data_IF_408956972180
#
_entry.id   IF_408956972180
#
_cell.length_a   1.000
_cell.length_b   1.000
_cell.length_c   1.000
_cell.angle_alpha   90.00
_cell.angle_beta   90.00
_cell.angle_gamma   90.00
#
_symmetry.space_group_name_H-M   'P 1'
#
loop_
_entity.id
_entity.type
_entity.pdbx_description
1 polymer ?
#
# COMPACT_ATOMS: atom_id res chain seq x y z
N UNK A 1 17.03 50.89 8.71
CA UNK A 1 16.95 49.10 9.08
C UNK A 1 16.01 48.59 7.42
N UNK A 2 16.90 47.82 6.91
CA UNK A 2 16.45 47.31 5.66
C UNK A 2 15.47 45.94 5.85
N UNK A 3 14.79 45.68 4.98
CA UNK A 3 14.11 44.58 4.65
C UNK A 3 14.30 44.07 3.11
N UNK A 4 15.26 43.62 2.14
CA UNK A 4 15.17 43.12 0.86
C UNK A 4 13.72 42.19 0.80
N UNK A 5 13.13 42.26 -0.17
CA UNK A 5 12.62 40.87 -0.51
C UNK A 5 13.05 39.84 -1.44
N UNK A 6 12.86 38.84 -1.73
CA UNK A 6 13.33 37.86 -2.83
C UNK A 6 12.96 38.14 -3.91
N UNK A 7 14.39 37.54 -4.60
CA UNK A 7 13.96 37.68 -6.59
C UNK A 7 13.21 36.30 -6.87
N UNK A 8 12.40 36.47 -7.29
CA UNK A 8 11.02 36.09 -8.19
C UNK A 8 12.25 36.05 -9.28
N UNK A 9 13.22 35.05 -9.91
CA UNK A 9 13.50 35.15 -10.52
C UNK A 9 13.38 32.99 -11.39
N UNK A 10 12.04 32.72 -12.55
CA UNK A 10 11.81 32.04 -12.96
C UNK A 10 10.58 31.90 -13.59
N UNK A 11 9.78 32.97 -13.67
CA UNK A 11 8.47 33.02 -14.35
C UNK A 11 8.20 33.23 -15.38
N UNK A 12 9.31 33.93 -15.86
CA UNK A 12 9.50 35.38 -17.10
C UNK A 12 9.36 34.61 -18.51
N UNK A 13 9.33 32.92 -18.26
CA UNK A 13 9.66 32.39 -20.15
C UNK A 13 8.33 31.89 -20.40
N UNK A 14 7.32 31.59 -19.88
CA UNK A 14 5.97 30.94 -20.79
C UNK A 14 5.17 32.31 -20.92
N UNK A 15 5.01 33.66 -20.69
CA UNK A 15 4.23 34.77 -21.20
C UNK A 15 4.67 35.58 -22.12
N UNK A 16 6.01 35.48 -22.88
CA UNK A 16 6.39 36.22 -24.14
C UNK A 16 6.80 36.20 -24.92
N UNK A 17 5.35 35.26 -25.75
CA UNK A 17 5.34 35.14 -27.43
C UNK A 17 3.95 35.95 -27.86
N UNK A 18 3.35 36.94 -26.99
CA UNK A 18 2.21 37.29 -27.53
C UNK A 18 2.19 39.15 -26.62
N UNK A 19 3.41 40.05 -27.02
CA UNK A 19 2.95 41.16 -27.22
C UNK A 19 3.96 42.20 -26.77
N UNK A 20 4.94 42.38 -28.21
CA UNK A 20 5.99 43.46 -27.73
C UNK A 20 5.92 44.49 -29.24
N UNK A 21 4.82 45.51 -29.02
CA UNK A 21 4.89 46.57 -29.43
C UNK A 21 5.65 47.92 -28.46
N UNK A 22 6.80 48.02 -28.84
CA UNK A 22 7.18 49.32 -28.31
C UNK A 22 7.57 49.79 -26.46
N UNK A 23 8.83 49.84 -26.80
CA UNK A 23 9.34 50.72 -25.48
C UNK A 23 9.55 50.08 -24.68
N UNK A 24 11.38 50.42 -23.88
CA UNK A 24 12.18 51.11 -22.92
C UNK A 24 12.86 49.92 -22.11
N UNK A 25 14.52 50.06 -22.16
CA UNK A 25 15.48 49.86 -21.29
C UNK A 25 15.39 48.67 -20.40
N UNK A 26 16.44 47.67 -21.40
CA UNK A 26 17.62 47.43 -20.00
C UNK A 26 17.37 45.99 -19.08
N UNK A 27 17.04 45.53 -19.59
CA UNK A 27 17.63 43.77 -19.84
C UNK A 27 18.50 43.29 -20.92
N UNK A 28 19.35 42.58 -20.81
CA UNK A 28 20.66 42.26 -22.43
C UNK A 28 19.30 40.86 -22.30
N UNK A 29 18.88 40.90 -23.44
CA UNK A 29 17.97 40.37 -24.66
C UNK A 29 19.15 39.17 -24.71
N UNK A 30 18.85 38.30 -24.06
CA UNK A 30 19.33 36.80 -24.15
C UNK A 30 18.92 36.46 -25.64
N UNK A 31 20.47 36.15 -26.27
CA UNK A 31 20.31 36.13 -27.73
C UNK A 31 19.78 34.24 -27.80
N UNK A 32 18.14 34.47 -28.82
CA UNK A 32 17.22 33.40 -28.87
C UNK A 32 18.62 32.30 -29.35
N UNK A 33 19.37 32.07 -29.74
CA UNK A 33 19.90 31.12 -30.58
C UNK A 33 20.65 30.54 -28.98
N UNK A 34 21.44 31.20 -28.25
CA UNK A 34 21.63 31.18 -26.85
C UNK A 34 20.98 29.99 -26.23
N UNK A 35 19.60 30.46 -25.68
CA UNK A 35 18.65 30.10 -25.28
C UNK A 35 18.04 28.78 -26.16
N UNK A 36 17.90 28.48 -27.17
CA UNK A 36 17.92 27.61 -27.94
C UNK A 36 18.75 26.20 -27.74
N UNK A 37 20.48 26.72 -27.33
CA UNK A 37 21.18 25.89 -27.06
C UNK A 37 21.17 25.52 -25.60
N UNK A 38 21.22 26.17 -25.30
CA UNK A 38 20.60 25.68 -23.61
C UNK A 38 19.60 24.98 -23.33
N UNK A 39 18.37 25.27 -24.01
CA UNK A 39 17.35 24.26 -23.80
C UNK A 39 17.44 22.93 -23.99
N UNK A 40 18.08 22.90 -25.41
CA UNK A 40 19.17 21.75 -26.09
C UNK A 40 20.06 20.76 -24.80
N UNK A 41 20.91 21.63 -24.51
CA UNK A 41 21.51 20.97 -23.67
C UNK A 41 20.85 20.42 -22.44
N UNK A 42 19.70 21.23 -21.70
CA UNK A 42 19.43 20.43 -20.26
C UNK A 42 18.27 19.49 -21.29
N UNK A 43 17.60 19.35 -21.62
CA UNK A 43 16.86 18.52 -22.52
C UNK A 43 18.06 17.08 -22.87
N UNK A 44 18.97 17.02 -23.21
CA UNK A 44 19.85 16.08 -22.97
C UNK A 44 20.64 15.27 -21.97
N UNK A 45 20.84 16.78 -21.33
CA UNK A 45 20.95 16.03 -19.36
C UNK A 45 19.96 15.78 -18.90
N UNK A 46 18.70 16.14 -18.75
CA UNK A 46 17.90 15.57 -18.14
C UNK A 46 17.13 13.93 -18.75
N UNK A 47 17.33 14.09 -20.46
CA UNK A 47 17.04 12.82 -20.59
C UNK A 47 18.16 11.97 -20.45
N UNK A 48 19.37 12.15 -20.14
CA UNK A 48 21.02 11.33 -19.54
C UNK A 48 20.80 10.67 -18.51
N UNK A 49 20.34 11.94 -17.65
CA UNK A 49 20.38 11.54 -16.05
C UNK A 49 18.77 11.13 -15.61
N UNK A 50 18.44 11.23 -16.13
CA UNK A 50 16.34 11.20 -15.68
C UNK A 50 15.94 10.17 -16.36
N UNK A 51 15.43 10.27 -17.20
CA UNK A 51 14.60 9.36 -18.21
C UNK A 51 15.28 8.15 -18.34
N UNK A 52 16.69 7.98 -18.83
CA UNK A 52 17.45 6.73 -19.38
C UNK A 52 18.04 6.15 -17.90
N UNK A 53 17.77 7.08 -17.09
CA UNK A 53 18.48 6.22 -15.60
C UNK A 53 17.18 4.76 -15.32
N UNK A 54 17.94 3.92 -14.87
CA UNK A 54 17.26 2.71 -14.31
C UNK A 54 17.69 2.75 -12.50
N UNK A 55 17.36 3.48 -11.82
CA UNK A 55 17.30 3.01 -10.34
C UNK A 55 17.15 1.53 -9.99
N UNK A 56 17.72 1.56 -9.15
CA UNK A 56 17.62 0.10 -7.98
C UNK A 56 16.86 0.26 -6.99
N UNK A 57 15.18 0.20 -7.10
CA UNK A 57 14.46 0.22 -6.47
C UNK A 57 14.28 -0.84 -5.08
N UNK A 58 15.04 -1.95 -4.86
CA UNK A 58 15.31 -3.18 -4.09
C UNK A 58 15.34 -2.38 -2.79
N UNK A 59 15.55 -2.32 -1.68
CA UNK A 59 15.93 -1.86 -0.67
C UNK A 59 17.28 -2.90 0.24
N UNK A 60 18.45 -1.95 0.16
CA UNK A 60 19.68 -2.89 0.36
C UNK A 60 19.88 -3.67 1.38
N UNK A 61 18.90 -3.94 2.38
CA UNK A 61 18.56 -5.04 3.07
C UNK A 61 18.06 -6.44 2.29
N UNK A 62 17.32 -6.43 1.45
CA UNK A 62 16.70 -7.05 0.61
C UNK A 62 16.84 -8.03 -0.50
N UNK A 63 17.11 -9.14 -0.62
CA UNK A 63 17.97 -10.49 -1.27
C UNK A 63 16.90 -10.76 -2.02
N UNK A 64 16.61 -10.67 -3.15
CA UNK A 64 15.06 -11.09 -4.65
C UNK A 64 16.21 -11.24 -5.64
N UNK A 65 15.43 -12.08 -6.50
CA UNK A 65 15.95 -11.62 -8.07
C UNK A 65 15.81 -10.52 -8.47
N UNK A 66 16.19 -9.71 -8.80
CA UNK A 66 16.09 -8.73 -9.57
C UNK A 66 15.64 -8.56 -10.63
N UNK A 67 14.82 -7.76 -11.52
CA UNK A 67 14.71 -7.55 -12.94
C UNK A 67 14.65 -6.27 -12.76
N UNK A 68 14.53 -5.38 -14.69
CA UNK A 68 14.60 -4.28 -14.94
C UNK A 68 12.85 -4.44 -15.38
N UNK A 69 12.19 -3.48 -14.85
CA UNK A 69 10.49 -3.36 -15.17
C UNK A 69 10.72 -2.10 -15.86
N UNK A 70 9.86 -1.85 -16.86
CA UNK A 70 9.24 -0.41 -17.56
C UNK A 70 8.18 -0.54 -17.99
N UNK A 71 7.99 0.90 -17.92
CA UNK A 71 6.65 1.29 -18.56
C UNK A 71 6.40 1.29 -19.60
N UNK A 72 5.17 2.11 -20.46
CA UNK A 72 5.39 2.13 -21.99
C UNK A 72 6.08 2.94 -22.55
N UNK A 73 6.62 3.94 -21.93
CA UNK A 73 7.58 4.87 -22.90
C UNK A 73 9.23 4.79 -22.34
N UNK A 74 9.01 3.15 -21.89
CA UNK A 74 10.72 2.83 -21.34
C UNK A 74 11.27 3.39 -20.55
N UNK A 75 10.76 4.39 -19.72
CA UNK A 75 11.06 4.49 -18.24
C UNK A 75 11.28 3.24 -17.53
N UNK A 76 12.25 2.89 -17.05
CA UNK A 76 12.33 1.75 -16.24
C UNK A 76 13.46 2.10 -14.60
N UNK A 77 13.06 1.07 -14.21
CA UNK A 77 13.42 0.74 -12.61
C UNK A 77 13.84 -1.26 -12.39
N UNK A 78 14.99 -0.74 -11.31
CA UNK A 78 15.18 -2.29 -11.06
C UNK A 78 14.06 -2.58 -9.74
N UNK A 79 13.60 -3.74 -10.00
CA UNK A 79 12.52 -4.17 -8.71
C UNK A 79 12.64 -5.91 -8.51
N UNK A 80 11.87 -6.27 -7.64
CA UNK A 80 12.41 -7.52 -7.32
C UNK A 80 11.05 -8.54 -8.45
N UNK A 81 11.59 -9.62 -8.84
CA UNK A 81 10.78 -10.00 -9.60
C UNK A 81 9.57 -10.77 -8.30
N UNK A 82 8.28 -10.96 -8.73
CA UNK A 82 7.10 -11.88 -8.06
C UNK A 82 7.40 -13.23 -7.47
N UNK A 83 7.43 -12.99 -6.31
CA UNK A 83 8.09 -14.28 -5.21
C UNK A 83 8.88 -14.34 -5.31
N UNK A 84 10.47 -14.03 -5.62
CA UNK A 84 11.69 -14.15 -5.40
C UNK A 84 12.58 -13.63 -4.07
N UNK A 85 11.62 -12.61 -3.17
CA UNK A 85 12.06 -12.18 -2.19
C UNK A 85 12.33 -13.13 -1.21
N UNK A 86 13.54 -12.98 -0.97
CA UNK A 86 14.23 -14.30 0.37
C UNK A 86 13.55 -13.66 1.43
N UNK A 87 12.97 -14.98 2.24
CA UNK A 87 12.68 -14.80 3.79
C UNK A 87 13.75 -15.74 4.85
N UNK A 88 14.50 -15.12 5.56
CA UNK A 88 15.09 -15.98 6.80
C UNK A 88 14.07 -16.93 6.98
N UNK A 89 14.83 -17.96 6.96
CA UNK A 89 14.39 -19.50 7.50
C UNK A 89 13.71 -19.02 8.85
N UNK A 90 14.49 -18.98 9.91
CA UNK A 90 13.58 -19.05 11.18
C UNK A 90 12.29 -17.52 11.29
N UNK A 91 12.34 -16.62 10.60
CA UNK A 91 11.23 -15.71 10.05
C UNK A 91 10.27 -16.46 9.35
N UNK A 92 10.42 -17.15 8.63
CA UNK A 92 8.79 -18.20 7.69
C UNK A 92 8.63 -19.25 9.01
N UNK A 93 9.67 -19.63 9.85
CA UNK A 93 9.01 -20.30 11.08
C UNK A 93 8.39 -20.36 12.07
N UNK A 94 9.07 -18.49 12.33
CA UNK A 94 8.12 -18.16 13.24
C UNK A 94 6.77 -17.37 12.89
N UNK A 95 6.29 -16.67 11.45
CA UNK A 95 5.36 -16.27 10.97
C UNK A 95 4.54 -17.70 10.81
N UNK A 96 5.20 -18.51 10.44
CA UNK A 96 3.88 -19.49 10.69
C UNK A 96 3.84 -20.23 11.73
N UNK A 97 4.13 -20.64 12.97
CA UNK A 97 3.67 -20.84 14.31
C UNK A 97 3.13 -19.82 14.69
N UNK A 98 3.45 -18.56 14.25
CA UNK A 98 2.42 -17.45 14.95
C UNK A 98 0.82 -17.75 14.43
N UNK A 99 0.95 -18.03 12.74
CA UNK A 99 -0.41 -18.12 12.14
C UNK A 99 -1.14 -19.33 12.51
N UNK A 100 -0.95 -20.39 13.19
CA UNK A 100 -1.01 -21.86 13.52
C UNK A 100 -1.97 -21.35 14.94
N UNK A 101 -1.22 -20.85 15.47
CA UNK A 101 -2.04 -20.26 17.04
C UNK A 101 -3.06 -19.36 16.36
N UNK A 102 -2.82 -17.90 15.66
CA UNK A 102 -3.80 -17.11 15.18
C UNK A 102 -5.18 -18.08 14.77
N UNK A 103 -4.70 -18.82 13.75
CA UNK A 103 -5.68 -19.64 13.39
C UNK A 103 -6.85 -20.50 14.30
N UNK A 104 -6.65 -20.66 15.53
CA UNK A 104 -7.17 -21.03 16.83
C UNK A 104 -8.54 -20.18 17.04
N UNK A 105 -8.00 -18.80 16.72
CA UNK A 105 -9.20 -17.87 16.61
C UNK A 105 -10.05 -17.67 15.19
N UNK A 106 -11.31 -17.02 15.23
CA UNK A 106 -12.36 -16.32 14.44
C UNK A 106 -11.42 -15.27 13.60
N UNK A 107 -11.91 -14.74 12.01
CA UNK A 107 -11.40 -13.63 11.54
C UNK A 107 -11.15 -12.64 11.99
N UNK A 108 -12.15 -12.55 12.92
CA UNK A 108 -12.79 -11.27 13.96
C UNK A 108 -11.56 -10.88 14.73
N UNK A 109 -11.17 -11.83 14.99
CA UNK A 109 -9.60 -11.95 16.28
C UNK A 109 -8.56 -12.54 16.45
N UNK A 110 -8.46 -13.28 14.86
CA UNK A 110 -7.25 -13.33 14.67
C UNK A 110 -5.93 -12.32 14.70
N UNK A 111 -5.08 -12.46 15.27
CA UNK A 111 -3.72 -11.74 15.09
C UNK A 111 -3.04 -12.37 13.46
N UNK A 112 -3.41 -11.33 12.45
CA UNK A 112 -2.52 -11.47 11.29
C UNK A 112 -2.23 -10.64 10.43
N UNK A 113 -0.90 -10.15 10.15
CA UNK A 113 -0.73 -9.03 9.62
C UNK A 113 -1.21 -8.79 8.50
N UNK A 114 -1.32 -7.75 7.70
CA UNK A 114 -2.25 -7.40 6.61
C UNK A 114 -1.13 -6.24 6.04
N UNK A 115 -1.55 -5.88 5.04
CA UNK A 115 -0.77 -5.08 3.96
C UNK A 115 -1.88 -3.54 3.39
N UNK A 116 -1.54 -2.54 3.82
CA UNK A 116 -2.58 -1.31 2.84
C UNK A 116 -2.43 -1.05 1.37
N UNK A 117 -3.44 -1.22 0.81
CA UNK A 117 -3.37 -1.07 -0.77
C UNK A 117 -2.14 -2.19 -1.74
N UNK A 118 -2.77 -3.45 -0.53
CA UNK A 118 -1.29 -4.09 -1.34
C UNK A 118 -0.95 -4.66 -2.51
N UNK A 119 -1.93 -4.41 -3.94
CA UNK A 119 -1.76 -4.95 -4.96
C UNK A 119 -1.05 -3.32 -5.83
N UNK A 120 -0.79 -2.25 -4.89
CA UNK A 120 -0.36 -1.37 -5.34
C UNK A 120 1.15 -0.68 -5.37
N UNK A 121 2.22 -1.91 -6.16
CA UNK A 121 3.15 -1.92 -5.63
C UNK A 121 4.81 -2.46 -6.83
N UNK A 122 5.56 -2.05 -6.29
CA UNK A 122 7.01 -1.52 -7.30
C UNK A 122 6.87 -2.71 -8.20
N UNK A 123 6.51 -3.73 -8.54
CA UNK A 123 6.67 -5.30 -8.71
C UNK A 123 5.81 -5.28 -9.80
N UNK A 124 4.54 -4.59 -10.23
CA UNK A 124 3.49 -4.47 -10.97
C UNK A 124 4.15 -3.08 -11.78
N UNK A 125 4.85 -2.11 -11.17
CA UNK A 125 5.14 -0.79 -12.30
C UNK A 125 4.91 0.08 -11.54
N UNK A 126 3.80 0.30 -10.18
CA UNK A 126 3.98 1.53 -9.86
C UNK A 126 5.00 1.75 -8.95
N UNK A 127 5.38 3.35 -9.38
CA UNK A 127 6.69 4.17 -8.50
C UNK A 127 7.37 4.10 -10.05
N UNK A 128 7.51 3.58 -10.44
CA UNK A 128 8.75 3.43 -11.83
C UNK A 128 8.92 4.88 -11.99
N UNK A 129 8.34 5.65 -12.77
CA UNK A 129 8.57 7.11 -13.13
C UNK A 129 8.70 7.93 -12.10
N UNK A 130 8.74 7.39 -10.86
CA UNK A 130 9.05 8.67 -9.36
C UNK A 130 10.56 9.48 -9.40
N UNK A 131 11.42 8.52 -10.19
CA UNK A 131 12.91 9.36 -9.94
C UNK A 131 12.49 10.37 -11.03
N UNK A 132 12.04 10.34 -12.06
CA UNK A 132 11.47 11.09 -13.20
C UNK A 132 10.63 12.47 -13.01
N UNK A 133 9.87 12.12 -11.76
CA UNK A 133 8.83 13.12 -11.76
C UNK A 133 9.87 14.05 -10.66
N UNK A 134 10.53 13.28 -9.75
CA UNK A 134 11.78 14.03 -8.77
C UNK A 134 12.67 14.75 -9.82
N UNK A 135 12.86 14.65 -11.03
CA UNK A 135 13.66 14.76 -11.63
C UNK A 135 12.86 16.27 -12.27
N UNK A 136 11.97 16.81 -12.59
CA UNK A 136 11.10 17.49 -12.47
C UNK A 136 10.95 18.43 -11.77
N UNK A 137 10.78 17.90 -10.75
CA UNK A 137 10.36 18.72 -9.63
C UNK A 137 11.67 19.81 -9.53
N UNK A 138 13.08 19.33 -9.73
CA UNK A 138 14.11 19.87 -9.47
C UNK A 138 14.33 21.38 -10.27
N UNK A 139 13.31 21.72 -10.92
CA UNK A 139 13.05 22.68 -11.60
C UNK A 139 12.36 24.40 -11.20
N UNK A 140 11.95 23.69 -9.85
CA UNK A 140 10.77 24.43 -8.86
C UNK A 140 11.91 24.72 -8.02
N UNK A 141 12.36 26.25 -7.66
CA UNK A 141 12.73 26.80 -6.73
C UNK A 141 12.55 26.63 -5.15
N UNK A 142 11.36 25.83 -5.05
CA UNK A 142 10.58 25.75 -3.45
C UNK A 142 11.26 23.86 -3.22
N UNK A 143 11.40 23.24 -4.55
CA UNK A 143 11.95 21.70 -4.20
C UNK A 143 13.28 21.18 -3.81
N UNK A 144 12.87 21.36 -2.38
CA UNK A 144 14.75 21.31 -1.16
C UNK A 144 14.82 20.25 -2.00
N UNK A 145 16.61 20.05 -1.36
CA UNK A 145 17.10 18.91 -0.73
C UNK A 145 16.41 18.08 -0.07
N UNK A 146 16.15 17.17 -0.50
CA UNK A 146 15.41 15.84 0.95
C UNK A 146 14.18 15.76 0.13
N UNK A 147 12.92 15.57 -0.45
CA UNK A 147 11.45 15.98 -1.26
C UNK A 147 12.09 14.31 -1.83
N UNK A 148 10.87 13.75 -1.48
CA UNK A 148 10.95 12.39 -2.85
C UNK A 148 9.61 12.90 -3.21
N UNK A 149 9.83 11.40 -4.15
CA UNK A 149 8.54 11.32 -4.91
C UNK A 149 8.13 9.79 -4.66
N UNK A 150 6.81 9.10 -3.94
CA UNK A 150 7.14 7.49 -3.79
C UNK A 150 5.51 7.39 -3.81
N UNK A 151 5.04 6.80 -4.95
CA UNK A 151 3.71 6.68 -4.98
C UNK A 151 3.05 5.01 -5.08
N UNK A 152 4.25 4.18 -4.60
CA UNK A 152 3.91 2.52 -4.26
C UNK A 152 3.43 2.41 -2.82
N UNK A 153 2.42 1.71 -2.67
CA UNK A 153 2.23 1.35 -1.11
C UNK A 153 3.01 -0.09 -0.74
N UNK A 154 3.19 -0.48 -1.46
CA UNK A 154 4.10 -1.87 -1.45
C UNK A 154 5.34 -2.08 -2.12
N UNK A 155 6.48 -2.91 -1.57
CA UNK A 155 7.60 -2.68 -2.72
C UNK A 155 7.50 -4.04 -3.04
N UNK A 156 7.18 -4.86 -3.21
CA UNK A 156 6.81 -6.19 -3.24
C UNK A 156 5.60 -6.93 -4.03
N UNK A 157 5.06 -8.04 -4.88
CA UNK A 157 4.24 -8.60 -5.39
C UNK A 157 3.33 -9.17 -4.55
N UNK A 158 2.10 -9.36 -4.59
CA UNK A 158 0.83 -10.24 -3.42
C UNK A 158 1.82 -11.41 -3.07
N UNK A 159 2.11 -12.42 -4.02
CA UNK A 159 2.99 -13.29 -3.60
C UNK A 159 3.96 -13.31 -2.94
N UNK A 160 5.06 -11.98 -2.67
CA UNK A 160 6.08 -11.47 -1.79
C UNK A 160 5.57 -11.20 -0.51
N UNK A 161 4.54 -10.89 -0.76
CA UNK A 161 3.91 -10.10 0.46
C UNK A 161 3.58 -11.40 1.68
N UNK A 162 2.46 -12.79 0.94
CA UNK A 162 2.15 -13.66 1.56
C UNK A 162 3.36 -14.60 1.95
N UNK A 163 4.15 -14.37 1.20
CA UNK A 163 5.49 -15.32 1.54
C UNK A 163 6.33 -14.41 2.52
N UNK A 164 5.70 -13.62 2.88
CA UNK A 164 6.27 -12.35 4.55
C UNK A 164 5.55 -12.67 5.34
N UNK A 165 4.12 -13.55 5.25
CA UNK A 165 3.38 -13.81 5.99
C UNK A 165 1.77 -12.90 6.17
N UNK A 166 1.73 -12.37 5.17
CA UNK A 166 0.66 -11.29 5.37
C UNK A 166 -0.61 -12.12 5.10
N UNK A 167 -1.71 -12.00 5.75
CA UNK A 167 -3.07 -13.23 5.08
C UNK A 167 -4.12 -12.15 5.11
N UNK A 168 -3.86 -10.65 5.47
CA UNK A 168 -5.10 -9.63 4.89
C UNK A 168 -4.37 -8.85 3.91
N UNK A 169 -5.11 -9.02 2.55
CA UNK A 169 -4.94 -8.21 1.56
C UNK A 169 -6.31 -7.23 1.13
N UNK A 170 -5.49 -5.50 0.83
CA UNK A 170 -6.14 -5.20 0.51
C UNK A 170 -6.29 -4.66 -0.97
N UNK A 171 -7.47 -4.41 -2.11
CA UNK A 171 -7.03 -4.19 -3.52
C UNK A 171 -8.25 -2.54 -3.42
N UNK A 172 -7.69 -1.79 -3.74
CA UNK A 172 -8.47 -0.95 -4.62
C UNK A 172 -8.58 -1.12 -6.02
N UNK A 173 -10.37 -1.29 -6.36
CA UNK A 173 -10.56 -1.94 -7.64
C UNK A 173 -11.31 -0.34 -7.53
N UNK A 174 -10.99 -0.28 -9.05
CA UNK A 174 -12.09 0.58 -9.76
C UNK A 174 -12.11 0.76 -11.28
N UNK A 175 -13.07 0.92 -12.47
CA UNK A 175 -13.36 1.21 -13.10
C UNK A 175 -12.53 1.75 -14.50
N UNK A 176 -11.94 0.99 -15.18
CA UNK A 176 -11.13 1.83 -16.32
C UNK A 176 -10.99 1.38 -17.96
N UNK A 177 -11.63 1.99 -18.69
CA UNK A 177 -11.46 1.75 -20.36
C UNK A 177 -11.95 -0.29 -20.57
N UNK A 178 -13.16 -0.17 -19.93
CA UNK A 178 -13.83 -1.64 -20.02
C UNK A 178 -13.60 -2.89 -19.29
N UNK A 179 -12.60 -2.39 -18.35
CA UNK A 179 -12.21 -3.48 -17.35
C UNK A 179 -12.30 -2.81 -15.90
N UNK A 180 -11.59 -4.18 -14.59
CA UNK A 180 -11.50 -3.47 -13.53
C UNK A 180 -9.91 -3.94 -13.27
N UNK A 181 -9.72 -2.24 -12.97
CA UNK A 181 -8.26 -2.25 -12.41
C UNK A 181 -8.07 -2.33 -10.79
N UNK A 182 -6.87 -1.50 -10.86
CA UNK A 182 -6.24 -1.48 -9.16
C UNK A 182 -5.27 -0.34 -8.98
N UNK A 183 -5.70 0.45 -8.25
CA UNK A 183 -5.15 1.87 -8.02
C UNK A 183 -5.75 2.82 -7.04
N UNK A 184 -5.06 3.80 -6.42
CA UNK A 184 -5.32 4.66 -5.86
C UNK A 184 -6.57 5.66 -6.54
N UNK A 185 -7.77 5.71 -6.29
CA UNK A 185 -8.48 6.13 -6.83
C UNK A 185 -9.92 7.17 -6.21
N UNK A 186 -9.88 8.19 -6.13
CA UNK A 186 -10.79 8.96 -4.97
C UNK A 186 -9.86 9.59 -4.09
N UNK A 187 -10.45 10.64 -3.28
CA UNK A 187 -10.04 11.42 -2.15
C UNK A 187 -9.19 12.72 -2.24
N UNK A 188 -8.23 12.78 -3.07
CA UNK A 188 -7.38 13.86 -3.34
C UNK A 188 -8.02 15.46 -3.63
N UNK A 189 -8.52 16.23 -3.25
CA UNK A 189 -9.09 17.07 -2.89
C UNK A 189 -7.89 18.31 -2.75
N UNK A 190 -6.84 18.87 -3.71
CA UNK A 190 -5.67 19.77 -3.18
C UNK A 190 -5.74 20.56 -4.27
N UNK A 191 -6.56 21.87 -4.38
CA UNK A 191 -6.31 22.85 -4.84
C UNK A 191 -4.55 23.17 -5.74
N UNK A 192 -3.88 22.97 -4.49
CA UNK A 192 -2.32 23.30 -4.60
C UNK A 192 -1.77 21.85 -5.42
N UNK A 193 -2.43 20.96 -5.76
CA UNK A 193 -1.84 19.95 -6.70
C UNK A 193 -2.30 19.87 -8.16
N UNK A 194 -3.23 20.63 -8.53
CA UNK A 194 -3.98 21.25 -9.32
C UNK A 194 -2.95 21.97 -10.23
N UNK A 195 -2.25 23.24 -9.63
CA UNK A 195 -1.48 24.56 -10.06
C UNK A 195 -0.60 23.62 -10.14
N UNK A 196 0.09 22.60 -9.62
CA UNK A 196 1.50 22.19 -9.51
C UNK A 196 1.24 21.07 -10.92
N UNK A 197 0.48 20.80 -11.15
CA UNK A 197 -0.05 19.50 -12.65
C UNK A 197 0.32 20.52 -14.09
N UNK A 198 -0.60 21.05 -13.68
CA UNK A 198 -0.17 22.05 -14.66
C UNK A 198 1.38 22.96 -15.02
N UNK A 199 2.03 23.04 -14.31
CA UNK A 199 3.34 23.57 -14.23
C UNK A 199 4.52 22.50 -14.65
N UNK A 200 3.91 21.66 -14.36
CA UNK A 200 4.76 20.27 -14.63
C UNK A 200 4.77 20.13 -15.89
N UNK A 201 3.43 19.82 -17.05
CA UNK A 201 2.91 19.42 -17.75
C UNK A 201 3.89 20.79 -18.82
N UNK A 202 4.07 21.87 -18.70
CA UNK A 202 4.73 22.85 -18.85
C UNK A 202 6.37 22.62 -19.52
N UNK A 203 6.19 21.96 -18.49
CA UNK A 203 8.12 22.07 -18.21
C UNK A 203 8.31 20.75 -19.01
N UNK A 204 7.44 19.49 -18.66
CA UNK A 204 7.44 18.67 -19.78
C UNK A 204 7.54 18.82 -21.04
N UNK A 205 6.58 19.47 -21.39
CA UNK A 205 6.79 20.00 -23.06
C UNK A 205 8.13 20.74 -23.42
N UNK A 206 8.70 21.35 -22.58
CA UNK A 206 9.79 22.37 -22.95
C UNK A 206 10.87 21.52 -22.72
N UNK A 207 11.10 20.19 -22.14
CA UNK A 207 12.24 19.23 -22.18
C UNK A 207 11.82 18.39 -23.37
N UNK A 208 10.66 18.63 -24.19
CA UNK A 208 10.52 17.32 -25.74
C UNK A 208 9.96 16.26 -24.96
N UNK A 209 9.41 16.62 -23.28
CA UNK A 209 8.40 15.14 -23.02
C UNK A 209 7.07 15.36 -22.74
N UNK A 210 6.34 14.60 -22.40
CA UNK A 210 5.07 14.50 -21.46
C UNK A 210 4.61 13.66 -20.42
N UNK A 211 3.60 14.73 -19.47
CA UNK A 211 3.28 13.80 -18.56
C UNK A 211 2.37 14.00 -18.62
N UNK A 212 1.03 12.87 -17.99
CA UNK A 212 -0.03 12.79 -18.87
C UNK A 212 -0.99 13.17 -16.90
N UNK A 213 -0.57 14.34 -16.21
CA UNK A 213 -1.02 14.51 -14.86
C UNK A 213 -2.42 15.82 -15.36
N UNK A 214 -3.91 15.55 -14.63
CA UNK A 214 -4.95 16.23 -14.62
C UNK A 214 -5.38 16.29 -13.27
N UNK A 215 -6.44 17.81 -13.11
CA UNK A 215 -7.35 18.12 -12.09
C UNK A 215 -8.26 17.17 -11.77
N UNK A 216 -9.54 16.83 -12.37
CA UNK A 216 -10.36 16.51 -12.22
C UNK A 216 -10.72 15.19 -12.37
N UNK A 217 -10.20 14.50 -12.71
CA UNK A 217 -10.05 12.52 -12.09
C UNK A 217 -8.98 11.92 -11.75
N UNK A 218 -8.39 12.83 -10.22
CA UNK A 218 -6.97 12.79 -9.75
C UNK A 218 -7.34 11.21 -8.98
N UNK A 219 -6.72 10.44 -9.19
CA UNK A 219 -6.18 9.12 -8.52
C UNK A 219 -6.20 8.15 -9.66
N UNK A 220 -7.52 8.02 -10.58
CA UNK A 220 -7.19 7.17 -11.77
C UNK A 220 -6.69 8.24 -13.50
N UNK A 221 -7.35 8.84 -13.43
CA UNK A 221 -6.70 9.53 -14.66
C UNK A 221 -6.35 11.10 -14.39
N UNK A 222 -5.64 11.54 -13.98
CA UNK A 222 -4.29 11.36 -13.88
C UNK A 222 -4.07 9.62 -13.54
N UNK A 223 -3.31 8.79 -13.14
CA UNK A 223 -2.91 8.08 -11.62
C UNK A 223 -2.15 9.04 -11.13
N UNK A 224 -2.47 8.94 -9.76
CA UNK A 224 -0.99 9.48 -8.97
C UNK A 224 -0.06 8.81 -8.70
N UNK A 225 -0.26 7.33 -9.23
CA UNK A 225 1.12 6.12 -8.75
C UNK A 225 1.79 6.06 -9.76
N UNK A 226 2.33 7.07 -10.79
CA UNK A 226 3.42 7.57 -11.57
C UNK A 226 3.57 6.17 -12.41
N UNK A 227 2.07 5.89 -12.92
CA UNK A 227 2.36 4.96 -14.05
C UNK A 227 1.00 5.48 -14.95
N UNK A 228 0.51 5.30 -16.13
CA UNK A 228 -0.68 5.43 -17.05
C UNK A 228 -1.98 4.96 -16.10
N UNK A 229 -2.98 5.14 -16.46
CA UNK A 229 -4.31 4.83 -15.87
C UNK A 229 -4.12 3.29 -16.72
N UNK A 230 -3.77 2.92 -17.82
CA UNK A 230 -3.78 1.59 -18.67
C UNK A 230 -2.48 0.61 -18.76
N UNK A 231 -1.88 0.89 -17.48
CA UNK A 231 -0.91 0.27 -17.13
C UNK A 231 -1.34 0.08 -15.81
N UNK A 232 -1.75 0.97 -14.77
CA UNK A 232 -2.77 -0.17 -13.75
C UNK A 232 -2.78 -1.35 -14.15
N UNK A 233 -2.36 -2.45 -12.82
CA UNK A 233 -2.85 -3.73 -12.94
C UNK A 233 -4.24 -3.90 -13.30
N UNK A 234 -4.47 -4.76 -13.84
CA UNK A 234 -5.94 -5.19 -14.29
C UNK A 234 -6.22 -6.19 -12.76
N UNK A 235 -7.24 -6.02 -12.37
CA UNK A 235 -8.03 -7.17 -10.98
C UNK A 235 -7.98 -8.61 -11.22
N UNK A 236 -8.00 -9.23 -12.24
CA UNK A 236 -8.11 -10.32 -12.59
C UNK A 236 -7.01 -10.46 -12.37
N UNK A 237 -5.60 -9.89 -13.02
CA UNK A 237 -4.28 -10.62 -12.44
C UNK A 237 -3.88 -10.71 -11.32
N UNK A 238 -4.66 -9.81 -10.20
CA UNK A 238 -4.46 -9.87 -8.92
C UNK A 238 -4.81 -10.87 -8.09
N UNK A 239 -5.76 -11.15 -8.58
CA UNK A 239 -7.21 -12.58 -8.16
C UNK A 239 -6.72 -13.73 -8.41
N UNK A 240 -5.82 -13.44 -10.00
CA UNK A 240 -5.18 -14.78 -10.75
C UNK A 240 -3.90 -14.85 -9.50
N UNK A 241 -2.99 -14.22 -9.46
CA UNK A 241 -2.24 -14.48 -8.38
C UNK A 241 -2.49 -14.97 -6.61
N UNK A 242 -3.50 -14.25 -6.66
CA UNK A 242 -3.65 -14.53 -4.91
C UNK A 242 -4.46 -16.30 -4.83
N UNK A 243 -5.35 -16.14 -6.11
CA UNK A 243 -5.36 -17.58 -6.26
C UNK A 243 -4.90 -18.84 -6.07
N UNK A 244 -3.47 -18.63 -7.07
CA UNK A 244 -2.29 -19.59 -8.04
C UNK A 244 -1.91 -19.62 -7.01
N UNK A 245 -1.40 -18.67 -5.58
CA UNK A 245 -0.53 -19.02 -4.14
C UNK A 245 -1.43 -19.64 -3.49
N UNK A 246 -2.77 -19.33 -3.12
CA UNK A 246 -3.88 -20.45 -2.00
C UNK A 246 -3.72 -22.04 -2.75
N UNK A 247 -4.13 -21.94 -4.02
CA UNK A 247 -3.98 -23.33 -4.86
C UNK A 247 -2.87 -24.10 -4.74
N UNK A 248 -1.68 -23.87 -4.09
CA UNK A 248 -0.35 -24.09 -4.29
C UNK A 248 -0.65 -25.35 -3.04
N UNK A 249 0.10 -26.58 -3.48
CA UNK A 249 0.17 -27.75 -2.28
C UNK A 249 0.84 -27.51 -1.22
N UNK A 250 1.93 -26.46 -1.03
CA UNK A 250 2.53 -26.11 -0.21
C UNK A 250 1.85 -25.16 1.05
N UNK A 251 0.64 -25.04 0.17
CA UNK A 251 -0.19 -23.99 0.90
C UNK A 251 -1.46 -24.16 1.67
N UNK A 252 -1.86 -25.30 1.23
CA UNK A 252 -2.86 -25.75 1.62
C UNK A 252 -3.80 -25.76 2.78
N UNK A 253 -3.06 -25.47 3.92
CA UNK A 253 -3.18 -25.26 5.56
C UNK A 253 -3.04 -23.26 5.66
N UNK A 254 -3.18 -22.85 4.32
CA UNK A 254 -3.56 -21.32 4.26
C UNK A 254 -4.89 -20.67 4.11
N UNK A 255 -5.00 -19.78 4.55
CA UNK A 255 -6.86 -19.30 4.35
C UNK A 255 -6.18 -17.81 4.35
N UNK A 256 -7.08 -17.26 3.55
CA UNK A 256 -7.25 -15.09 3.04
C UNK A 256 -7.51 -14.60 3.32
N UNK A 257 -8.15 -13.59 3.71
CA UNK A 257 -9.28 -12.30 3.68
C UNK A 257 -8.86 -11.60 2.73
N UNK A 258 -9.26 -11.13 1.80
CA UNK A 258 -9.37 -10.06 0.74
C UNK A 258 -10.49 -9.21 0.99
N UNK A 259 -9.90 -7.96 0.86
CA UNK A 259 -10.64 -7.01 1.00
C UNK A 259 -10.70 -5.96 -0.23
N UNK A 260 -11.65 -5.68 -0.70
CA UNK A 260 -12.01 -4.49 -1.73
C UNK A 260 -12.24 -3.17 -1.56
N UNK A 261 -11.08 -2.62 -1.20
CA UNK A 261 -11.67 -0.83 -1.74
C UNK A 261 -12.41 -0.14 -2.33
N UNK A 262 -13.60 -0.64 -2.82
CA UNK A 262 -14.30 -0.29 -3.72
C UNK A 262 -15.24 0.65 -3.01
N UNK A 263 -15.75 1.29 -4.78
CA UNK A 263 -17.00 2.82 -4.45
C UNK A 263 -18.04 2.59 -5.17
N UNK A 264 -18.67 3.65 -4.26
CA UNK A 264 -20.13 3.31 -4.94
C UNK A 264 -20.29 3.50 -6.33
N UNK A 265 -19.06 3.97 -7.15
CA UNK A 265 -19.53 3.80 -8.57
C UNK A 265 -19.49 2.51 -9.33
N UNK A 266 -18.96 1.98 -8.68
CA UNK A 266 -18.95 0.23 -9.57
C UNK A 266 -20.59 0.07 -9.54
N UNK A 267 -21.62 0.36 -8.33
CA UNK A 267 -23.05 -0.01 -8.46
C UNK A 267 -23.20 0.98 -9.47
N UNK A 268 -23.04 1.89 -9.22
CA UNK A 268 -23.94 3.35 -10.15
C UNK A 268 -23.31 2.83 -11.67
N UNK A 269 -22.52 2.23 -11.89
CA UNK A 269 -22.10 2.02 -13.45
C UNK A 269 -22.68 0.70 -13.70
N UNK A 270 -22.93 -0.39 -13.21
CA UNK A 270 -23.61 -1.91 -13.08
C UNK A 270 -22.39 -2.70 -13.36
N UNK A 271 -20.92 -2.42 -12.56
CA UNK A 271 -20.26 -3.01 -12.51
C UNK A 271 -19.94 -4.11 -11.46
N UNK A 272 -20.33 -3.87 -10.66
CA UNK A 272 -20.32 -5.37 -9.16
C UNK A 272 -20.79 -6.70 -9.60
N UNK A 273 -21.38 -7.00 -11.03
CA UNK A 273 -21.38 -8.18 -11.52
C UNK A 273 -20.34 -8.51 -12.14
N UNK A 274 -19.54 -7.73 -13.10
CA UNK A 274 -18.01 -7.85 -13.09
C UNK A 274 -17.22 -8.39 -12.16
N UNK A 275 -17.34 -7.75 -11.17
CA UNK A 275 -16.24 -8.13 -9.93
C UNK A 275 -16.43 -9.82 -9.05
N UNK A 276 -17.95 -10.19 -9.14
CA UNK A 276 -18.29 -11.15 -8.94
C UNK A 276 -17.87 -12.27 -9.60
N UNK A 277 -18.17 -12.18 -11.25
CA UNK A 277 -17.96 -12.72 -12.43
C UNK A 277 -16.12 -13.12 -11.97
N UNK A 278 -15.30 -12.27 -11.90
CA UNK A 278 -13.61 -12.46 -11.94
C UNK A 278 -14.07 -13.21 -10.42
N UNK A 279 -14.20 -12.67 -9.09
CA UNK A 279 -13.96 -14.14 -7.89
C UNK A 279 -14.75 -15.42 -8.44
N UNK A 280 -15.75 -15.79 -8.98
CA UNK A 280 -15.86 -16.58 -9.58
C UNK A 280 -15.17 -17.37 -10.33
N UNK A 281 -14.38 -16.92 -11.21
CA UNK A 281 -13.18 -17.33 -11.98
C UNK A 281 -12.05 -17.76 -11.53
N UNK A 282 -12.01 -17.20 -10.28
CA UNK A 282 -10.24 -17.41 -9.64
C UNK A 282 -10.56 -18.48 -8.33
N UNK A 283 -11.50 -18.26 -7.86
CA UNK A 283 -11.87 -18.97 -6.54
C UNK A 283 -13.10 -19.41 -6.70
N UNK A 284 -13.00 -20.83 -6.34
CA UNK A 284 -14.28 -21.98 -6.48
C UNK A 284 -15.42 -21.21 -5.21
N UNK A 285 -16.60 -21.56 -5.49
CA UNK A 285 -17.65 -21.14 -4.55
C UNK A 285 -17.93 -21.83 -3.11
N UNK A 286 -17.30 -22.92 -3.60
CA UNK A 286 -17.18 -24.06 -2.45
C UNK A 286 -16.24 -23.39 -1.09
N UNK A 287 -15.06 -22.75 -1.77
CA UNK A 287 -14.02 -22.62 -0.66
C UNK A 287 -14.25 -20.86 -0.11
N UNK A 288 -15.37 -20.55 -0.54
CA UNK A 288 -15.13 -18.86 -0.13
C UNK A 288 -16.29 -19.48 0.84
N UNK A 289 -15.93 -18.67 2.02
CA UNK A 289 -16.59 -18.40 3.11
C UNK A 289 -17.60 -17.04 3.06
N UNK A 290 -18.98 -17.31 2.83
CA UNK A 290 -20.32 -16.80 2.49
C UNK A 290 -21.19 -16.35 3.65
N UNK A 291 -22.08 -14.69 3.18
CA UNK A 291 -22.72 -14.35 4.39
C UNK A 291 -23.55 -15.02 5.22
N UNK A 292 -24.25 -15.75 4.09
CA UNK A 292 -25.68 -16.55 4.65
C UNK A 292 -25.03 -17.61 5.07
N UNK A 293 -23.83 -18.48 5.11
CA UNK A 293 -23.15 -20.05 5.69
C UNK A 293 -23.31 -19.52 7.50
N UNK A 294 -23.06 -18.23 7.34
CA UNK A 294 -23.43 -17.50 9.13
C UNK A 294 -24.40 -17.59 9.39
N UNK A 295 -25.80 -18.15 9.79
CA UNK A 295 -26.78 -17.94 10.52
C UNK A 295 -26.01 -17.64 12.14
N UNK A 296 -26.52 -16.17 11.99
CA UNK A 296 -26.14 -15.44 13.50
C UNK A 296 -27.17 -15.89 14.51
N UNK A 297 -26.09 -17.09 14.77
CA UNK A 297 -26.79 -17.26 16.63
C UNK A 297 -25.39 -17.61 17.02
N UNK A 298 -24.46 -16.88 17.50
CA UNK A 298 -23.61 -16.80 19.23
C UNK A 298 -22.02 -17.55 18.96
N UNK A 299 -21.65 -17.18 17.47
CA UNK A 299 -19.78 -17.46 17.42
C UNK A 299 -19.81 -17.53 16.12
N UNK A 300 -18.90 -16.48 15.67
CA UNK A 300 -17.39 -16.95 14.14
C UNK A 300 -16.79 -17.88 14.49
N UNK A 301 -16.66 -18.96 13.53
CA UNK A 301 -15.81 -20.26 13.37
C UNK A 301 -14.61 -20.18 13.37
N UNK A 302 -13.74 -20.63 13.81
CA UNK A 302 -12.34 -20.72 13.73
C UNK A 302 -11.74 -20.69 12.51
N UNK A 303 -10.76 -20.33 11.85
CA UNK A 303 -10.62 -20.82 10.82
C UNK A 303 -10.09 -22.35 10.52
N UNK A 304 -9.74 -22.59 11.34
CA UNK A 304 -9.40 -24.29 11.58
C UNK A 304 -10.79 -24.97 11.20
N UNK A 305 -11.42 -24.33 12.04
CA UNK A 305 -12.97 -24.91 11.28
C UNK A 305 -13.29 -24.82 10.05
N UNK A 306 -13.52 -23.68 9.62
CA UNK A 306 -13.69 -23.13 8.12
C UNK A 306 -13.16 -23.89 7.30
N UNK A 307 -11.20 -24.09 7.40
CA UNK A 307 -10.40 -25.17 6.53
C UNK A 307 -10.81 -27.11 6.63
N UNK A 308 -11.52 -27.09 8.03
CA UNK A 308 -12.19 -28.60 7.62
C UNK A 308 -13.32 -28.40 6.75
N UNK A 309 -13.98 -27.63 6.86
CA UNK A 309 -15.07 -27.86 5.81
C UNK A 309 -14.89 -27.19 4.27
N UNK A 310 -13.62 -26.96 4.04
CA UNK A 310 -12.92 -26.15 2.64
C UNK A 310 -12.94 -25.37 2.51
N UNK A 311 -13.64 -24.04 3.47
CA UNK A 311 -13.05 -22.68 3.32
C UNK A 311 -12.07 -22.06 2.87
N UNK A 312 -11.31 -21.38 2.45
CA UNK A 312 -9.91 -20.82 2.61
C UNK A 312 -10.02 -19.54 2.04
N UNK A 313 -11.02 -18.61 1.77
CA UNK A 313 -10.74 -17.21 1.25
C UNK A 313 -12.12 -16.73 2.13
N UNK A 314 -11.90 -15.56 2.62
CA UNK A 314 -13.21 -14.40 2.72
C UNK A 314 -13.11 -13.34 1.91
N UNK A 315 -14.10 -12.83 1.09
CA UNK A 315 -13.84 -11.34 0.65
C UNK A 315 -15.09 -10.58 1.15
N UNK A 316 -14.93 -9.51 1.21
CA UNK A 316 -15.14 -8.20 1.87
C UNK A 316 -15.33 -7.11 1.11
N UNK A 317 -16.09 -6.11 0.71
CA UNK A 317 -16.64 -5.03 -0.21
C UNK A 317 -16.15 -3.29 1.42
N UNK A 318 -15.72 -2.60 0.93
CA UNK A 318 -16.02 -1.62 1.74
C UNK A 318 -17.27 -0.66 1.11
N UNK A 319 -17.88 -1.61 0.71
CA UNK A 319 -19.61 -0.57 -0.01
C UNK A 319 -20.65 -1.70 0.01
N UNK A 320 -21.41 -1.42 0.49
CA UNK A 320 -23.11 -2.15 0.50
C UNK A 320 -23.28 -2.06 -0.58
N UNK A 321 -23.37 -3.39 -1.36
CA UNK A 321 -24.11 -3.78 -2.94
C UNK A 321 -25.58 -3.90 -2.90
N UNK A 322 -25.97 -3.47 -1.39
CA UNK A 322 -27.51 -3.93 -1.39
C UNK A 322 -27.14 -5.75 -1.67
N UNK A 323 -28.19 -5.79 -2.72
CA UNK A 323 -28.79 -7.34 -2.97
C UNK A 323 -27.63 -8.05 -4.54
N UNK A 324 -26.88 -7.00 -4.53
CA UNK A 324 -25.70 -7.36 -5.06
C UNK A 324 -24.74 -7.81 -5.01
N UNK A 325 -24.46 -8.90 -4.99
CA UNK A 325 -23.06 -9.55 -4.48
C UNK A 325 -23.30 -10.66 -2.48
N UNK A 326 -24.12 -10.18 -2.27
CA UNK A 326 -24.95 -10.89 -0.61
C UNK A 326 -24.25 -12.01 -0.63
N UNK A 327 -24.18 -12.66 -1.72
CA UNK A 327 -24.02 -14.11 -2.01
C UNK A 327 -22.40 -14.46 -1.73
N UNK A 328 -21.88 -13.35 -2.03
CA UNK A 328 -20.16 -13.66 -1.66
C UNK A 328 -19.43 -12.51 -0.81
N UNK A 329 -19.65 -11.32 -0.44
CA UNK A 329 -18.89 -10.19 -0.49
C UNK A 329 -19.93 -10.16 1.45
N UNK A 330 -18.62 -9.61 2.21
CA UNK A 330 -19.25 -9.27 3.92
C UNK A 330 -19.23 -7.30 3.12
N UNK A 331 -19.85 -7.17 3.83
CA UNK A 331 -19.66 -5.49 3.87
C UNK A 331 -18.65 -5.30 5.12
N UNK A 332 -18.23 -4.39 5.15
CA UNK A 332 -16.96 -3.80 5.92
C UNK A 332 -16.87 -3.39 7.51
N UNK A 333 -18.76 -2.32 7.12
CA UNK A 333 -19.50 -1.83 7.95
C UNK A 333 -20.36 -2.83 8.72
N UNK A 334 -20.25 -3.92 8.39
CA UNK A 334 -21.40 -4.96 9.37
C UNK A 334 -20.82 -6.44 9.54
N UNK A 335 -19.06 -6.12 9.31
CA UNK A 335 -18.65 -7.52 9.77
C UNK A 335 -17.92 -7.24 10.84
N UNK A 336 -17.62 -8.33 11.74
CA UNK A 336 -16.76 -7.81 12.88
C UNK A 336 -16.31 -6.39 13.51
N UNK A 337 -17.16 -5.86 13.78
CA UNK A 337 -17.09 -4.08 14.22
C UNK A 337 -15.88 -3.46 14.13
N UNK A 338 -15.58 -3.37 12.67
CA UNK A 338 -14.66 -3.43 12.29
C UNK A 338 -14.07 -2.01 12.33
N UNK A 339 -12.87 -1.53 12.58
CA UNK A 339 -12.10 -0.08 12.86
C UNK A 339 -10.45 -0.25 12.40
N UNK A 340 -11.06 1.47 11.89
CA UNK A 340 -9.44 1.26 11.45
C UNK A 340 -8.95 2.73 12.58
N UNK A 341 -8.03 2.49 13.55
CA UNK A 341 -8.42 3.61 14.58
C UNK A 341 -7.54 4.46 14.08
N UNK A 342 -7.03 5.77 14.10
CA UNK A 342 -5.83 6.67 13.91
C UNK A 342 -4.45 6.14 15.09
N UNK A 343 -3.56 6.22 14.33
CA UNK A 343 -2.20 6.04 15.33
C UNK A 343 -2.13 7.40 15.73
N UNK A 344 -1.32 7.43 17.27
CA UNK A 344 -0.25 6.78 17.72
C UNK A 344 -1.31 5.73 18.44
N UNK A 345 -0.56 4.72 18.85
CA UNK A 345 -0.84 3.59 20.01
C UNK A 345 -0.14 3.89 21.36
N UNK A 346 -1.07 3.58 22.40
CA UNK A 346 -0.27 4.34 23.88
C UNK A 346 0.76 2.40 24.22
N UNK A 347 1.76 2.54 24.30
CA UNK A 347 2.38 1.36 24.92
C UNK A 347 1.56 0.17 25.59
N UNK A 348 1.87 -0.20 25.81
CA UNK A 348 1.62 -1.80 26.65
C UNK A 348 1.98 -1.52 28.16
N UNK A 349 1.15 -1.21 28.99
CA UNK A 349 0.10 -1.94 29.06
C UNK A 349 -1.76 -1.07 28.73
N UNK A 350 -1.17 0.08 28.38
CA UNK A 350 -2.14 1.06 27.94
C UNK A 350 -3.27 0.66 26.80
N UNK A 351 -2.50 0.16 25.86
CA UNK A 351 -2.63 -0.49 24.79
C UNK A 351 -4.07 0.04 24.25
N UNK A 352 -4.18 1.76 23.77
CA UNK A 352 -5.40 2.95 23.27
C UNK A 352 -4.83 3.44 22.54
N UNK A 353 -5.65 3.67 21.31
CA UNK A 353 -5.65 4.45 19.97
C UNK A 353 -5.79 6.00 20.53
N UNK A 354 -5.24 7.19 20.46
CA UNK A 354 -5.36 8.23 20.54
C UNK A 354 -6.20 8.84 19.69
N UNK A 355 -7.32 9.74 20.44
CA UNK A 355 -8.46 9.86 20.42
C UNK A 355 -9.85 9.12 20.19
N UNK A 356 -9.19 7.90 20.33
CA UNK A 356 -10.25 6.89 20.66
C UNK A 356 -11.01 6.03 21.83
N UNK A 357 -12.20 6.10 21.93
CA UNK A 357 -12.76 5.42 23.33
C UNK A 357 -12.21 4.02 23.77
N UNK A 358 -12.34 3.44 22.36
CA UNK A 358 -12.09 1.85 22.15
C UNK A 358 -10.44 1.37 22.57
N UNK A 359 -10.79 0.97 24.15
CA UNK A 359 -9.89 0.00 24.40
C UNK A 359 -9.84 -1.24 23.79
N UNK A 360 -8.21 -1.10 23.46
CA UNK A 360 -7.90 -2.57 22.87
C UNK A 360 -8.01 -3.71 23.89
N UNK A 361 -9.59 -4.55 23.64
CA UNK A 361 -9.92 -5.52 24.82
C UNK A 361 -9.82 -6.55 24.49
N UNK A 362 -9.71 -7.97 25.16
CA UNK A 362 -9.58 -9.34 25.23
C UNK A 362 -10.00 -9.80 24.01
N UNK A 363 -9.11 -10.25 22.82
CA UNK A 363 -9.44 -10.38 21.60
C UNK A 363 -10.64 -11.13 21.34
N UNK A 364 -10.80 -12.13 22.74
CA UNK A 364 -12.59 -13.26 22.44
C UNK A 364 -13.60 -12.92 22.85
N UNK A 365 -13.78 -11.00 23.10
CA UNK A 365 -14.86 -10.59 23.91
C UNK A 365 -15.58 -9.70 23.28
N UNK A 366 -15.01 -9.42 21.93
CA UNK A 366 -15.45 -7.80 21.31
C UNK A 366 -15.52 -8.20 19.95
N UNK A 367 -15.28 -9.50 19.07
CA UNK A 367 -15.14 -9.61 17.95
C UNK A 367 -15.03 -8.20 16.79
N UNK A 368 -13.90 -7.72 17.38
CA UNK A 368 -13.39 -6.45 16.37
C UNK A 368 -12.56 -6.62 16.05
N UNK A 369 -11.96 -6.16 14.61
CA UNK A 369 -11.45 -5.92 13.61
C UNK A 369 -10.43 -4.81 14.06
N UNK A 370 -9.45 -4.55 14.47
CA UNK A 370 -8.85 -3.26 14.53
C UNK A 370 -7.54 -3.72 13.64
N UNK A 371 -7.79 -2.66 12.48
CA UNK A 371 -6.65 -2.53 11.24
C UNK A 371 -6.44 -1.38 11.60
N UNK A 372 -5.35 -0.77 12.05
CA UNK A 372 -4.72 0.62 12.00
C UNK A 372 -3.86 0.47 10.52
N UNK A 373 -3.86 1.30 9.60
CA UNK A 373 -3.02 1.41 8.50
C UNK A 373 -2.20 2.48 8.50
N UNK A 374 -1.72 2.57 7.87
CA UNK A 374 -0.65 3.77 7.34
C UNK A 374 -0.17 3.98 6.20
N UNK A 375 -0.26 4.83 5.29
CA UNK A 375 0.59 5.30 3.89
C UNK A 375 1.89 5.97 4.12
N UNK A 376 2.79 5.39 3.46
CA UNK A 376 3.76 6.35 3.32
C UNK A 376 4.15 6.83 1.94
N UNK A 377 3.17 6.91 0.91
CA UNK A 377 3.12 7.88 -0.33
C UNK A 377 3.19 9.23 0.25
N UNK A 378 4.40 9.56 -1.17
CA UNK A 378 5.21 11.00 -0.71
C UNK A 378 4.68 12.04 -2.51
N UNK A 379 4.22 13.02 -2.57
CA UNK A 379 4.26 13.84 -3.45
C UNK A 379 5.26 14.46 -3.40
N UNK A 380 6.36 14.71 -2.78
CA UNK A 380 7.44 15.60 -2.94
C UNK A 380 7.49 16.04 -1.32
N UNK A 381 6.68 17.35 -1.17
CA UNK A 381 6.16 18.03 0.23
C UNK A 381 4.80 18.17 0.44
N UNK A 382 3.66 17.26 0.00
CA UNK A 382 2.91 16.45 0.44
C UNK A 382 2.87 14.97 0.70
N UNK A 383 2.45 14.88 2.13
CA UNK A 383 2.27 13.59 2.43
C UNK A 383 1.06 12.59 1.80
N UNK A 384 1.05 11.44 2.64
CA UNK A 384 -0.14 10.39 1.71
C UNK A 384 -1.75 11.41 2.21
N UNK A 385 -2.19 12.19 3.04
CA UNK A 385 -3.19 13.11 2.95
C UNK A 385 -3.38 14.04 2.40
N UNK A 386 -2.35 14.41 1.74
CA UNK A 386 -2.15 15.82 0.74
C UNK A 386 -1.84 17.04 1.62
N UNK A 387 -1.48 16.69 2.91
CA UNK A 387 -0.81 17.79 3.41
C UNK A 387 0.68 18.27 3.10
N UNK A 388 0.65 19.69 3.57
CA UNK A 388 2.03 19.84 3.65
C UNK A 388 2.86 19.40 4.70
N UNK A 389 4.02 18.47 4.81
CA UNK A 389 4.48 17.50 5.92
C UNK A 389 5.15 16.59 5.55
N UNK A 390 5.47 15.34 6.55
CA UNK A 390 5.86 14.48 6.46
C UNK A 390 4.86 13.85 6.78
N UNK A 391 4.60 12.09 6.72
CA UNK A 391 4.14 11.07 6.94
C UNK A 391 4.50 11.01 8.99
N UNK A 392 3.54 11.05 9.64
CA UNK A 392 3.97 11.01 11.10
C UNK A 392 3.05 9.34 11.32
N UNK A 393 3.57 8.61 12.61
CA UNK A 393 3.06 7.47 12.99
C UNK A 393 2.59 6.44 12.30
N UNK A 394 3.95 6.10 11.04
CA UNK A 394 3.38 5.51 10.65
C UNK A 394 4.07 3.83 11.11
N UNK A 395 3.19 2.78 10.61
CA UNK A 395 3.98 1.45 10.84
C UNK A 395 5.00 0.38 10.71
N UNK A 396 6.00 0.94 11.22
CA UNK A 396 7.27 0.79 10.93
C UNK A 396 8.19 -0.42 11.92
N UNK A 397 9.22 -0.53 11.76
CA UNK A 397 10.37 -1.44 12.24
C UNK A 397 10.36 -1.06 13.88
N UNK A 398 9.94 0.28 14.41
CA UNK A 398 10.25 0.73 15.32
C UNK A 398 8.86 0.45 16.02
N UNK A 399 7.61 1.04 15.40
CA UNK A 399 6.34 1.30 16.14
C UNK A 399 5.69 -0.06 16.38
N UNK A 400 5.53 -1.51 14.94
CA UNK A 400 4.76 -2.50 15.03
C UNK A 400 5.16 -3.74 16.47
N UNK A 401 6.32 -3.15 16.84
CA UNK A 401 6.34 -4.31 18.11
C UNK A 401 5.34 -3.93 19.23
N UNK A 402 5.44 -2.71 19.69
CA UNK A 402 4.18 -2.47 20.35
C UNK A 402 3.12 -2.67 20.11
N UNK A 403 2.49 -2.37 18.62
CA UNK A 403 1.00 -2.82 17.85
C UNK A 403 0.86 -4.45 18.31
N UNK A 404 1.76 -5.23 17.70
CA UNK A 404 1.92 -6.57 18.50
C UNK A 404 2.16 -6.71 19.81
N UNK A 405 2.69 -6.50 20.70
CA UNK A 405 2.42 -6.15 21.85
C UNK A 405 0.68 -6.10 22.69
N UNK A 406 0.52 -4.72 22.13
CA UNK A 406 -1.49 -4.93 22.38
C UNK A 406 -1.91 -5.61 21.44
N UNK A 407 -1.58 -6.40 20.76
CA UNK A 407 -2.16 -7.56 20.38
C UNK A 407 -3.51 -7.11 19.21
N UNK A 408 -3.18 -5.96 18.52
CA UNK A 408 -3.51 -5.13 17.61
C UNK A 408 -4.01 -6.98 16.64
N UNK A 409 -5.36 -6.94 16.19
CA UNK A 409 -5.40 -8.13 15.24
C UNK A 409 -4.73 -8.03 13.61
N UNK A 410 -4.99 -6.92 12.95
CA UNK A 410 -4.97 -6.88 11.54
C UNK A 410 -3.89 -5.33 11.21
N UNK A 411 -2.91 -4.75 11.57
CA UNK A 411 -1.80 -4.19 11.52
C UNK A 411 -1.53 -4.22 10.20
N UNK A 412 -1.72 -3.14 9.40
CA UNK A 412 -1.61 -3.04 8.00
C UNK A 412 -0.96 -1.85 6.95
N UNK A 413 1.09 -1.98 7.68
CA UNK A 413 1.67 -1.03 6.83
C UNK A 413 2.27 -1.41 5.29
N UNK A 414 2.14 0.03 4.99
CA UNK A 414 3.09 0.09 3.75
C UNK A 414 4.32 -0.55 3.58
N UNK A 415 5.25 -0.58 2.59
CA UNK A 415 6.31 -1.18 2.56
C UNK A 415 7.06 -2.27 2.90
N UNK A 416 5.86 -3.23 2.87
CA UNK A 416 6.58 -3.98 3.83
C UNK A 416 8.09 -5.19 3.39
N UNK A 417 8.82 -5.31 4.21
CA UNK A 417 9.95 -5.98 4.27
C UNK A 417 10.11 -7.12 5.03
N UNK A 418 11.43 -8.15 4.65
CA UNK A 418 11.24 -9.05 5.58
C UNK A 418 11.69 -8.62 7.37
N UNK A 419 12.40 -7.22 7.05
CA UNK A 419 12.87 -6.98 8.89
C UNK A 419 11.81 -6.19 9.02
N UNK A 420 10.68 -5.66 8.40
CA UNK A 420 9.36 -5.14 8.91
C UNK A 420 8.54 -6.33 9.54
N UNK A 421 8.07 -7.73 8.25
CA UNK A 421 7.75 -8.56 9.16
C UNK A 421 8.22 -9.26 10.35
N UNK A 422 9.18 -9.12 10.17
CA UNK A 422 10.22 -9.66 11.85
C UNK A 422 9.95 -8.81 13.15
N UNK A 423 8.83 -7.45 12.96
CA UNK A 423 8.95 -6.59 13.92
C UNK A 423 7.55 -6.85 14.74
N UNK A 424 6.57 -7.92 13.23
CA UNK A 424 5.30 -8.37 13.95
C UNK A 424 5.19 -9.83 14.76
N UNK A 425 6.65 -10.07 15.14
CA UNK A 425 6.42 -11.33 15.64
C UNK A 425 6.09 -11.05 17.00
N UNK A 426 5.25 -11.89 17.93
CA UNK A 426 5.03 -12.09 18.73
C UNK A 426 5.03 -13.87 19.67
N UNK A 427 4.80 -14.40 18.65
CA UNK A 427 5.48 -15.93 19.37
C UNK A 427 6.59 -16.04 20.01
N UNK A 428 7.54 -15.73 19.38
CA UNK A 428 8.91 -16.44 19.71
C UNK A 428 10.14 -15.09 19.98
N UNK A 429 10.87 -15.61 20.74
CA UNK A 429 11.91 -14.69 20.57
C UNK A 429 12.63 -14.60 19.11
N UNK A 430 13.46 -13.65 18.67
CA UNK A 430 14.46 -14.22 17.57
C UNK A 430 15.57 -15.25 18.54
N UNK A 431 16.34 -15.98 16.88
CA UNK A 431 17.35 -16.75 16.82
C UNK A 431 16.93 -18.15 17.88
N UNK A 432 15.88 -18.00 18.26
CA UNK A 432 15.65 -19.56 19.46
C UNK A 432 15.06 -20.65 18.65
N UNK A 433 15.50 -21.82 18.44
CA UNK A 433 15.25 -22.77 17.29
C UNK A 433 13.80 -23.28 17.82
N UNK A 434 13.43 -23.49 16.41
CA UNK A 434 12.22 -23.52 16.25
C UNK A 434 12.11 -25.12 15.25
N UNK A 435 12.98 -26.52 16.09
CA UNK A 435 13.10 -27.87 15.56
C UNK A 435 12.07 -28.45 16.28
N UNK A 436 10.78 -29.47 15.69
CA UNK A 436 9.88 -29.75 16.52
C UNK A 436 10.98 -31.40 16.79
N UNK A 437 12.34 -31.85 16.85
CA UNK A 437 12.76 -32.98 17.71
C UNK A 437 13.00 -32.44 19.00
N UNK A 438 13.24 -31.71 19.31
CA UNK A 438 13.70 -30.99 20.99
C UNK A 438 12.40 -30.43 21.62
N UNK A 439 11.79 -31.53 22.65
CA UNK A 439 11.10 -31.17 23.33
C UNK A 439 10.83 -30.32 24.35
N UNK A 440 12.18 -29.62 24.74
CA UNK A 440 12.69 -29.36 25.72
C UNK A 440 13.37 -28.03 26.15
N UNK A 441 13.35 -27.13 24.98
CA UNK A 441 13.76 -25.48 24.53
C UNK A 441 13.28 -24.69 23.44
N UNK A 442 11.87 -24.90 23.79
CA UNK A 442 10.98 -23.78 22.98
C UNK A 442 10.45 -22.92 23.89
N UNK A 443 11.46 -21.98 24.69
CA UNK A 443 10.28 -20.50 25.41
C UNK A 443 10.05 -19.83 24.59
N UNK A 444 8.68 -20.08 24.00
CA UNK A 444 7.34 -19.40 23.75
C UNK A 444 7.58 -18.13 24.44
N UNK A 445 7.29 -16.93 24.09
CA UNK A 445 6.79 -15.63 24.55
C UNK A 445 5.40 -16.07 24.38
N UNK A 446 5.25 -16.70 26.07
CA UNK A 446 3.52 -16.80 26.22
C UNK A 446 2.91 -15.29 26.43
N UNK A 447 2.78 -14.42 25.80
CA UNK A 447 1.29 -13.14 26.34
C UNK A 447 0.33 -14.62 26.50
N UNK A 448 0.36 -14.40 27.80
CA UNK A 448 -0.86 -15.21 28.49
C UNK A 448 -2.37 -14.81 28.18
N UNK A 449 -2.76 -15.58 27.32
CA UNK A 449 -4.50 -15.63 27.59
C UNK A 449 -4.68 -16.41 27.96
N UNK A 450 -5.09 -16.51 29.36
CA UNK A 450 -5.80 -17.08 30.22
C UNK A 450 -7.42 -17.65 30.03
N UNK A 451 -7.76 -18.44 30.28
CA UNK A 451 -9.49 -18.40 30.14
C UNK A 451 -10.09 -18.05 31.12
N UNK A 452 -9.25 -17.31 32.35
CA UNK A 452 -9.82 -16.42 33.09
C UNK A 452 -10.12 -14.11 33.28
N UNK A 453 -9.46 -14.40 31.78
CA UNK A 453 -9.45 -12.38 31.79
C UNK A 453 -8.59 -12.10 32.44
N UNK A 454 -7.64 -12.80 32.91
CA UNK A 454 -6.25 -11.88 33.93
C UNK A 454 -5.36 -11.29 33.35
N UNK A 455 -4.78 -10.57 32.45
CA UNK A 455 -3.61 -10.23 32.14
C UNK A 455 -2.51 -10.01 33.35
N UNK A 456 -2.05 -11.21 32.89
CA UNK A 456 -0.33 -11.00 33.84
C UNK A 456 0.66 -11.36 33.21
N UNK A 457 1.93 -10.26 33.08
CA UNK A 457 3.08 -10.44 32.72
C UNK A 457 3.67 -11.18 33.18
N UNK A 458 4.26 -11.74 32.94
CA UNK A 458 4.97 -13.15 33.20
C UNK A 458 6.77 -12.76 33.54
N UNK A 459 7.19 -12.25 34.46
CA UNK A 459 8.71 -12.00 34.74
C UNK A 459 9.38 -13.11 34.43
N UNK A 460 10.55 -12.89 33.95
CA UNK A 460 11.68 -13.72 33.52
C UNK A 460 12.14 -14.74 34.61
N UNK A 461 11.86 -16.45 34.02
CA UNK A 461 13.17 -17.15 34.48
C UNK A 461 13.23 -17.90 33.66
#
# INVERSE_FOLDING_TARGET
>A
MHTRPPCILLVAIALTITALSASAVGAPVQDPLHLQNQLALDSAQFKTQVLNSVPDLVPADVKCNKIKRCDQKGVCAIVCQHGSVQVDRWLQRALKLQRKLAYRRNFCSATLPGTHNSAINLADGYGVEDHVFEGYLHYFSWFKTGMKVHTNDQLFSLTDQLHMGVRFIELDVHWFDGDLHIAHCGGFKSKLLDGMIDVFNEIAKMLGTGIEWDSETIGCKPSLSSIPSKEQRPLKEALSELSTWLHAPEHADEFLMVFFDDETDLMKWKKVGKLLDYIKEYFPEKEILRPFELVFDTKWPAFEELMRVGKRVVFMSGVDYLTQGEEILFVKDNVCNWQEPPLPLAPFPECRFNHSKANIGVPDENFTIFRPETSEIEYGFLNADGQIGTNENLLDEESLPGVADCGVNVPSPDNITPKRMEATIWAVSKGHELDGNNRRSSRLRSAFFGDDGVFGAGFWI
#
